data_IF_540689457577
#
_entry.id   IF_540689457577
#
_cell.length_a   1.000
_cell.length_b   1.000
_cell.length_c   1.000
_cell.angle_alpha   90.00
_cell.angle_beta   90.00
_cell.angle_gamma   90.00
#
_symmetry.space_group_name_H-M   'P 1'
#
loop_
_entity.id
_entity.type
_entity.pdbx_description
1 polymer ?
#
# COMPACT_ATOMS: atom_id res chain seq x y z
N UNK A 1 24.56 0.26 19.71
CA UNK A 1 25.01 1.19 19.57
C UNK A 1 24.51 2.29 18.01
N UNK A 2 23.23 2.50 18.75
CA UNK A 2 23.04 4.01 17.47
C UNK A 2 22.73 4.96 18.42
N UNK A 3 23.28 5.98 18.72
CA UNK A 3 23.28 7.38 19.10
C UNK A 3 23.20 8.51 18.07
N UNK A 4 22.30 8.96 17.99
CA UNK A 4 22.06 10.17 17.49
C UNK A 4 20.70 11.15 17.94
N UNK A 5 21.32 12.08 18.71
CA UNK A 5 19.99 12.68 19.10
C UNK A 5 19.40 14.02 18.10
N UNK A 6 18.43 14.22 17.97
CA UNK A 6 17.99 15.04 16.56
C UNK A 6 16.99 13.97 16.01
N UNK A 7 16.87 12.48 15.94
CA UNK A 7 16.75 11.69 15.09
C UNK A 7 15.54 10.60 15.46
N UNK A 8 14.37 10.82 16.27
CA UNK A 8 13.35 10.03 16.72
C UNK A 8 12.75 8.97 15.78
N UNK A 9 13.23 8.12 15.58
CA UNK A 9 12.15 7.09 14.58
C UNK A 9 11.11 6.51 15.22
N UNK A 10 10.37 6.76 15.07
CA UNK A 10 9.09 6.37 15.86
C UNK A 10 8.14 5.35 14.99
N UNK A 11 8.44 3.77 15.48
CA UNK A 11 8.20 3.01 15.13
C UNK A 11 6.78 2.25 15.64
N UNK A 12 5.70 2.70 15.18
CA UNK A 12 4.38 2.50 15.23
C UNK A 12 4.27 1.00 14.75
N UNK A 13 3.92 0.15 15.56
CA UNK A 13 3.59 -1.26 14.56
C UNK A 13 2.05 -1.04 15.40
N UNK A 14 1.34 -0.28 14.16
CA UNK A 14 -0.18 -0.88 14.43
C UNK A 14 -0.58 -2.24 14.29
N UNK A 15 -1.20 -2.67 14.86
CA UNK A 15 -1.92 -3.97 15.45
C UNK A 15 -2.09 -4.76 13.96
N UNK A 16 -1.75 -5.73 13.32
CA UNK A 16 -1.54 -6.55 11.94
C UNK A 16 -2.62 -5.61 10.74
N UNK A 17 -1.93 -4.86 10.63
CA UNK A 17 -2.13 -4.03 8.99
C UNK A 17 -3.38 -4.10 8.61
N UNK A 18 -4.35 -2.78 8.07
CA UNK A 18 -5.28 -3.16 7.78
C UNK A 18 -5.41 -3.39 6.46
N UNK A 19 -6.17 -4.45 6.24
CA UNK A 19 -6.01 -5.43 5.22
C UNK A 19 -5.26 -6.55 4.79
N UNK A 20 -4.11 -7.37 5.84
CA UNK A 20 -3.46 -8.18 5.51
C UNK A 20 -4.05 -9.27 5.64
N UNK A 21 -4.40 -10.39 4.41
CA UNK A 21 -4.79 -11.35 4.24
C UNK A 21 -3.56 -12.32 4.93
N UNK A 22 -4.11 -13.67 5.19
CA UNK A 22 -3.19 -15.29 5.27
C UNK A 22 -3.20 -16.07 3.66
N UNK A 23 -1.69 -16.04 3.99
CA UNK A 23 -1.58 -16.95 2.19
C UNK A 23 -1.93 -18.81 3.11
N UNK A 24 -2.17 -19.62 1.87
CA UNK A 24 -2.77 -20.27 2.27
C UNK A 24 -4.51 -20.15 2.39
N UNK A 25 -4.92 -19.13 2.46
CA UNK A 25 -6.26 -18.97 2.79
C UNK A 25 -7.19 -19.23 1.39
N UNK A 26 -7.89 -19.88 1.50
CA UNK A 26 -8.57 -19.85 -0.31
C UNK A 26 -9.48 -19.10 -0.48
N UNK A 27 -9.99 -18.02 0.52
CA UNK A 27 -11.12 -17.06 0.62
C UNK A 27 -10.18 -15.75 0.16
N UNK A 28 -8.53 -15.66 0.11
CA UNK A 28 -8.27 -14.30 -0.21
C UNK A 28 -8.82 -13.81 -1.53
N UNK A 29 -8.40 -14.77 -2.76
CA UNK A 29 -9.50 -13.88 -3.94
C UNK A 29 -11.00 -13.16 -3.40
N UNK A 30 -11.61 -13.91 -3.56
CA UNK A 30 -12.81 -13.23 -2.44
C UNK A 30 -12.80 -12.13 -1.89
N UNK A 31 -12.26 -11.86 -0.64
CA UNK A 31 -11.96 -10.41 -0.42
C UNK A 31 -10.99 -9.65 -0.74
N UNK A 32 -10.30 -9.91 -1.91
CA UNK A 32 -9.49 -8.74 -2.47
C UNK A 32 -10.97 -8.30 -3.55
N UNK A 33 -11.30 -8.78 -4.29
CA UNK A 33 -12.84 -8.45 -4.92
C UNK A 33 -13.95 -8.16 -4.11
N UNK A 34 -14.12 -8.16 -3.24
CA UNK A 34 -15.38 -7.65 -1.76
C UNK A 34 -14.55 -7.78 -0.73
N UNK A 35 -13.34 -6.19 -0.56
CA UNK A 35 -13.02 -5.97 0.67
C UNK A 35 -14.37 -5.31 1.64
N UNK A 36 -13.83 -5.77 2.78
CA UNK A 36 -15.48 -5.36 4.36
C UNK A 36 -15.04 -4.27 4.21
N UNK A 37 -14.02 -3.46 3.89
CA UNK A 37 -13.97 -1.82 4.39
C UNK A 37 -12.69 -1.56 3.41
N UNK A 38 -12.30 -0.08 3.20
CA UNK A 38 -11.19 0.78 2.57
C UNK A 38 -10.07 0.44 2.51
N UNK A 39 -9.48 -0.49 3.61
CA UNK A 39 -8.10 -0.48 4.42
C UNK A 39 -7.55 0.92 4.88
N UNK A 40 -8.15 1.50 5.11
CA UNK A 40 -7.97 3.57 5.36
C UNK A 40 -7.65 3.56 7.15
N UNK A 41 -8.05 2.25 8.14
CA UNK A 41 -8.15 2.43 9.52
C UNK A 41 -6.98 2.59 10.09
N UNK A 42 -5.53 1.74 9.47
CA UNK A 42 -4.53 1.94 9.54
C UNK A 42 -3.37 3.16 9.33
N UNK A 43 -3.79 3.67 8.15
CA UNK A 43 -3.62 4.70 7.64
C UNK A 43 -4.12 6.22 8.45
N UNK A 44 -4.86 5.95 9.08
CA UNK A 44 -6.45 7.45 9.68
C UNK A 44 -5.46 7.15 10.88
N UNK A 45 -5.06 6.20 11.53
CA UNK A 45 -4.86 6.19 13.13
C UNK A 45 -3.39 6.72 12.80
N UNK A 46 -2.29 6.24 11.65
CA UNK A 46 -1.31 6.49 11.24
C UNK A 46 -1.41 8.44 11.24
N UNK A 47 -1.97 8.74 10.68
CA UNK A 47 -2.13 10.67 10.13
C UNK A 47 -2.60 10.90 11.63
N UNK A 48 -3.25 10.48 12.06
CA UNK A 48 -3.98 10.92 13.55
C UNK A 48 -3.18 11.08 14.53
N UNK A 49 -1.70 10.40 14.63
CA UNK A 49 -1.25 10.51 15.48
C UNK A 49 0.46 11.11 15.29
N UNK A 50 0.39 11.16 13.89
CA UNK A 50 0.57 12.09 13.76
C UNK A 50 0.60 13.76 13.63
N UNK A 51 -0.89 13.69 13.73
CA UNK A 51 -1.59 15.39 13.83
C UNK A 51 -1.48 15.42 15.26
N UNK A 52 -1.51 14.54 16.36
CA UNK A 52 -1.40 14.28 17.78
C UNK A 52 -0.04 14.92 18.82
N UNK A 53 0.91 14.58 17.60
CA UNK A 53 2.66 15.04 18.06
C UNK A 53 2.85 16.62 17.89
N UNK A 54 2.27 16.95 16.50
CA UNK A 54 1.85 18.84 16.41
C UNK A 54 3.48 19.03 15.76
N UNK A 55 4.52 17.79 15.74
CA UNK A 55 5.90 18.03 15.08
C UNK A 55 5.56 18.06 13.58
N UNK A 56 5.84 19.65 12.54
CA UNK A 56 6.06 18.93 11.42
C UNK A 56 6.95 18.32 10.87
N UNK A 57 7.81 17.76 11.85
CA UNK A 57 9.16 16.90 11.43
C UNK A 57 8.84 15.42 11.24
N UNK A 58 7.95 15.26 11.58
CA UNK A 58 7.04 14.09 11.77
C UNK A 58 6.97 13.39 10.09
N UNK A 59 6.70 12.17 9.61
CA UNK A 59 6.05 11.72 8.95
C UNK A 59 5.97 10.31 8.59
N UNK A 60 5.02 9.81 8.15
CA UNK A 60 4.58 8.04 8.05
C UNK A 60 5.12 7.61 6.77
N UNK A 61 5.81 6.36 7.18
CA UNK A 61 6.22 5.68 5.91
C UNK A 61 5.48 4.15 6.21
N UNK A 62 5.41 3.08 5.11
CA UNK A 62 5.36 1.97 5.24
C UNK A 62 6.43 1.55 4.93
N UNK A 63 6.89 0.60 5.78
CA UNK A 63 8.11 0.35 5.81
C UNK A 63 8.32 -1.46 5.22
N UNK A 64 6.88 -1.82 5.23
CA UNK A 64 6.66 -2.57 4.40
C UNK A 64 5.25 -3.03 4.17
N UNK A 65 4.76 -3.42 2.89
CA UNK A 65 3.32 -3.79 2.42
C UNK A 65 3.51 -4.80 1.46
N UNK A 66 2.66 -6.23 2.01
CA UNK A 66 2.71 -7.04 0.95
C UNK A 66 1.47 -7.93 1.18
N UNK A 67 0.68 -7.08 1.64
CA UNK A 67 -1.19 -7.50 1.68
C UNK A 67 -1.27 -8.77 2.00
N UNK A 68 -0.72 -10.03 2.26
CA UNK A 68 -0.97 -11.47 1.96
C UNK A 68 0.35 -12.10 2.83
N UNK A 69 0.06 -12.34 3.76
CA UNK A 69 1.28 -12.69 4.95
C UNK A 69 1.36 -14.00 4.39
N UNK A 70 2.85 -14.66 4.44
CA UNK A 70 3.26 -15.90 4.31
C UNK A 70 3.39 -16.41 2.84
N UNK A 71 4.25 -15.29 2.20
CA UNK A 71 4.99 -14.92 1.15
C UNK A 71 3.43 -15.34 -0.14
N UNK A 72 2.54 -14.71 0.23
CA UNK A 72 1.37 -14.71 -0.68
C UNK A 72 0.92 -15.18 -0.98
N UNK A 73 -0.06 -15.56 -1.92
CA UNK A 73 -0.64 -16.42 -2.59
C UNK A 73 -0.80 -16.97 -4.24
N UNK A 74 -0.19 -17.82 -4.54
CA UNK A 74 0.13 -18.34 -5.65
C UNK A 74 -1.21 -18.37 -6.75
N UNK A 75 -0.94 -17.90 -7.65
CA UNK A 75 -2.38 -17.78 -8.65
C UNK A 75 -3.15 -16.65 -8.55
N UNK A 76 -3.13 -15.68 -6.88
CA UNK A 76 -3.72 -14.55 -6.60
C UNK A 76 -2.88 -13.50 -6.84
N UNK A 77 -1.66 -13.38 -5.87
CA UNK A 77 -0.68 -12.04 -5.47
C UNK A 77 0.07 -12.13 -6.29
N UNK A 78 0.37 -12.97 -7.45
CA UNK A 78 0.67 -13.14 -8.71
C UNK A 78 0.46 -12.67 -9.73
N UNK A 79 -1.02 -12.12 -9.63
CA UNK A 79 -1.99 -12.15 -11.07
C UNK A 79 -2.67 -10.88 -11.04
N UNK A 80 -3.08 -10.54 -12.13
CA UNK A 80 -3.87 -9.37 -12.17
C UNK A 80 -4.16 -8.26 -11.10
N UNK A 81 -5.73 -9.85 -10.71
CA UNK A 81 -6.76 -9.53 -9.66
C UNK A 81 -5.90 -8.41 -8.30
N UNK A 82 -4.44 -8.82 -7.65
CA UNK A 82 -3.82 -8.34 -7.15
C UNK A 82 -3.63 -6.94 -6.97
N UNK A 83 -3.73 -6.63 -8.18
CA UNK A 83 -3.47 -4.70 -8.62
C UNK A 83 -4.60 -4.00 -7.99
N UNK A 84 -5.94 -4.80 -7.83
CA UNK A 84 -6.91 -3.99 -7.21
C UNK A 84 -6.87 -3.65 -5.65
N UNK A 85 -5.97 -4.30 -5.09
CA UNK A 85 -5.89 -4.27 -3.62
C UNK A 85 -4.31 -3.23 -4.09
N UNK A 86 -3.56 -3.46 -4.72
CA UNK A 86 -2.07 -2.92 -4.58
C UNK A 86 -2.57 -1.39 -4.35
N UNK A 87 -3.31 -1.02 -6.07
CA UNK A 87 -3.20 0.44 -6.24
C UNK A 87 -4.67 1.19 -5.19
N UNK A 88 -5.06 -0.05 -4.56
CA UNK A 88 -6.13 0.71 -3.28
C UNK A 88 -5.16 1.55 -2.41
N UNK A 89 -4.29 0.60 -1.65
CA UNK A 89 -2.87 0.58 -0.82
C UNK A 89 -2.13 1.70 -0.94
N UNK A 90 -1.44 1.92 -2.38
CA UNK A 90 -1.09 3.27 -2.58
C UNK A 90 -2.20 4.65 -2.40
N UNK A 91 -3.48 4.89 -2.70
CA UNK A 91 -4.10 5.91 -2.71
C UNK A 91 -4.31 5.90 -1.47
N UNK A 92 -5.18 4.84 -0.47
CA UNK A 92 -5.14 5.02 0.74
C UNK A 92 -4.08 5.96 1.43
N UNK A 93 -2.85 5.06 1.24
CA UNK A 93 -1.25 5.47 1.64
C UNK A 93 -1.59 6.90 1.33
N UNK A 94 -1.50 7.79 -0.04
CA UNK A 94 -1.28 9.36 -0.22
C UNK A 94 -2.33 9.86 0.34
N UNK A 95 -4.04 9.90 0.53
CA UNK A 95 -4.93 10.79 0.88
C UNK A 95 -4.53 10.60 2.28
N UNK A 96 -3.78 10.00 3.05
CA UNK A 96 -3.67 9.89 5.13
C UNK A 96 -2.23 10.22 4.94
N UNK A 97 -1.45 10.85 4.19
CA UNK A 97 -0.14 11.61 4.02
C UNK A 97 1.17 10.68 4.06
N UNK A 98 1.46 9.40 4.02
CA UNK A 98 1.97 8.54 3.93
C UNK A 98 2.79 9.47 2.96
N UNK A 99 4.28 9.39 3.20
CA UNK A 99 5.54 9.49 2.45
C UNK A 99 5.76 8.74 1.47
N UNK A 100 6.13 7.73 1.91
CA UNK A 100 6.67 6.16 1.60
C UNK A 100 5.83 4.78 1.18
N UNK A 101 5.79 4.32 0.11
CA UNK A 101 5.05 3.35 0.75
C UNK A 101 6.35 1.67 -0.01
N UNK A 102 6.78 1.19 0.93
CA UNK A 102 7.75 0.23 0.47
C UNK A 102 6.93 -1.14 0.43
N UNK A 103 6.90 -1.72 -1.22
CA UNK A 103 6.21 -3.06 -1.53
C UNK A 103 7.36 -4.14 -1.04
N UNK A 104 6.42 -5.18 -0.34
CA UNK A 104 7.46 -6.16 0.16
C UNK A 104 6.19 -7.29 -0.96
N UNK A 105 7.39 -7.74 -2.00
CA UNK A 105 8.96 -7.25 -2.34
C UNK A 105 9.23 -6.95 -3.64
N UNK A 106 10.67 -6.44 -4.23
CA UNK A 106 10.68 -6.10 -5.74
C UNK A 106 10.94 -7.75 -6.41
N UNK A 107 11.71 -8.95 -5.47
CA UNK A 107 11.80 -10.09 -5.66
C UNK A 107 11.67 -11.32 -4.50
N UNK A 108 10.77 -12.02 -5.16
CA UNK A 108 10.84 -12.96 -3.76
C UNK A 108 9.46 -13.67 -3.53
N UNK A 109 8.91 -14.67 -3.03
CA UNK A 109 7.23 -14.66 -2.97
C UNK A 109 6.36 -14.23 -4.09
N UNK A 110 5.17 -15.01 -3.63
CA UNK A 110 3.92 -14.83 -4.59
C UNK A 110 3.36 -13.22 -4.50
N UNK A 111 4.16 -12.75 -4.29
CA UNK A 111 3.75 -11.10 -4.01
C UNK A 111 4.82 -10.18 -4.70
N UNK A 112 6.15 -10.56 -5.15
CA UNK A 112 7.14 -10.26 -5.99
C UNK A 112 6.52 -9.23 -7.07
N UNK A 113 6.90 -8.09 -6.94
CA UNK A 113 6.90 -7.24 -8.51
C UNK A 113 7.39 -8.25 -10.05
N UNK A 114 8.75 -8.59 -9.31
CA UNK A 114 9.23 -9.96 -10.40
C UNK A 114 8.89 -10.99 -9.75
N UNK A 115 9.12 -12.04 -10.74
CA UNK A 115 9.09 -13.51 -10.68
C UNK A 115 10.20 -14.13 -10.32
N UNK A 116 10.74 -14.99 -9.33
CA UNK A 116 11.82 -15.30 -8.36
C UNK A 116 12.78 -15.74 -9.28
N UNK A 117 12.20 -16.35 -10.24
CA UNK A 117 13.00 -17.77 -10.81
C UNK A 117 13.52 -17.26 -12.52
N UNK A 118 12.50 -16.05 -13.00
CA UNK A 118 12.50 -16.06 -14.04
C UNK A 118 12.65 -14.64 -14.29
N UNK A 119 12.50 -13.45 -13.28
CA UNK A 119 12.37 -12.18 -13.13
C UNK A 119 11.60 -11.48 -14.16
N UNK A 120 10.92 -12.07 -14.76
CA UNK A 120 9.59 -11.85 -15.83
C UNK A 120 8.65 -10.77 -14.87
N UNK A 121 8.74 -9.86 -15.13
CA UNK A 121 7.59 -8.95 -14.56
C UNK A 121 6.10 -9.25 -14.07
N UNK A 122 5.68 -9.19 -13.10
CA UNK A 122 4.14 -9.87 -12.40
C UNK A 122 3.34 -8.74 -12.87
N UNK A 123 2.33 -8.82 -12.45
CA UNK A 123 1.08 -7.59 -13.39
C UNK A 123 1.37 -6.51 -12.44
N UNK A 124 1.63 -6.47 -10.91
CA UNK A 124 1.69 -5.89 -10.41
C UNK A 124 3.05 -4.84 -10.25
N UNK A 125 3.90 -5.05 -11.09
CA UNK A 125 4.65 -4.39 -11.50
C UNK A 125 4.64 -3.22 -12.60
N UNK A 126 3.72 -3.36 -13.27
CA UNK A 126 3.24 -2.52 -14.97
C UNK A 126 2.11 -1.84 -13.58
N UNK A 127 1.44 -2.31 -12.62
CA UNK A 127 0.97 -1.31 -11.17
C UNK A 127 1.50 0.11 -10.75
N UNK A 128 2.82 -0.59 -9.93
CA UNK A 128 3.84 0.52 -9.89
C UNK A 128 4.28 0.91 -10.85
N UNK A 129 4.99 1.09 -12.09
CA UNK A 129 5.26 1.44 -13.44
C UNK A 129 4.17 2.60 -13.84
N UNK A 130 2.82 1.99 -13.91
CA UNK A 130 1.86 3.21 -14.00
C UNK A 130 1.87 4.13 -13.08
N UNK A 131 1.61 3.95 -11.39
CA UNK A 131 1.58 4.32 -10.41
C UNK A 131 2.55 5.57 -10.86
N UNK A 132 3.76 5.22 -10.84
CA UNK A 132 5.43 6.12 -11.01
C UNK A 132 5.09 6.70 -11.39
N UNK A 133 4.50 6.69 -13.30
CA UNK A 133 4.68 7.57 -14.29
C UNK A 133 3.53 8.58 -14.12
N UNK A 134 2.80 7.94 -13.65
CA UNK A 134 1.55 9.13 -13.75
C UNK A 134 0.63 9.66 -12.32
N UNK A 135 1.48 9.37 -11.67
CA UNK A 135 0.60 9.76 -9.93
C UNK A 135 1.44 10.79 -9.58
N UNK A 136 1.49 12.29 -9.39
CA UNK A 136 2.23 13.21 -9.03
C UNK A 136 2.47 13.58 -7.52
N UNK A 137 3.40 14.11 -6.64
CA UNK A 137 3.54 14.47 -5.46
C UNK A 137 2.09 15.17 -5.21
N UNK A 138 1.46 15.85 -5.50
CA UNK A 138 0.40 16.98 -4.47
C UNK A 138 -1.19 15.55 -4.82
N UNK A 139 -1.48 15.04 -3.96
CA UNK A 139 -2.84 14.49 -3.76
C UNK A 139 -3.74 15.27 -3.73
N UNK A 140 -5.14 15.26 -4.33
CA UNK A 140 -6.25 16.06 -4.58
C UNK A 140 -7.39 14.86 -3.89
N UNK A 141 -8.56 15.96 -2.98
CA UNK A 141 -9.68 14.95 -3.03
C UNK A 141 -10.38 14.63 -4.22
N UNK A 142 -10.71 13.23 -4.23
CA UNK A 142 -11.84 13.16 -5.34
C UNK A 142 -12.78 12.42 -4.56
N UNK A 143 -14.07 12.85 -4.92
CA UNK A 143 -14.97 12.04 -4.57
C UNK A 143 -16.27 11.72 -5.52
N UNK A 144 -16.32 10.04 -5.39
CA UNK A 144 -17.49 9.82 -6.30
C UNK A 144 -18.76 9.45 -5.87
N UNK A 145 -19.55 9.91 -6.56
CA UNK A 145 -21.43 9.35 -5.79
C UNK A 145 -22.16 8.08 -6.80
N UNK A 146 -21.53 7.34 -6.32
CA UNK A 146 -21.55 6.35 -7.20
C UNK A 146 -21.87 4.54 -6.34
N UNK A 147 -21.64 3.68 -6.72
CA UNK A 147 -21.31 2.16 -6.21
C UNK A 147 -20.23 2.11 -5.46
N UNK A 148 -20.58 1.67 -4.12
CA UNK A 148 -19.27 1.36 -3.32
C UNK A 148 -17.64 0.95 -3.69
N UNK A 149 -18.20 0.09 -4.79
CA UNK A 149 -17.28 -0.67 -5.13
C UNK A 149 -15.75 -0.36 -5.68
N UNK A 150 -16.67 1.86 -6.25
CA UNK A 150 -15.95 2.19 -7.12
C UNK A 150 -14.91 3.07 -6.14
N UNK A 151 -13.17 2.91 -6.33
CA UNK A 151 -12.36 3.80 -5.39
C UNK A 151 -11.81 4.82 -6.64
N UNK A 152 -11.90 5.89 -6.22
CA UNK A 152 -11.51 7.09 -6.65
C UNK A 152 -10.27 8.12 -6.22
N UNK A 153 -8.30 8.07 -6.83
CA UNK A 153 -8.05 9.05 -5.98
C UNK A 153 -7.78 9.52 -7.34
N UNK A 154 -7.16 10.58 -6.98
CA UNK A 154 -6.82 11.91 -7.95
C UNK A 154 -5.38 12.52 -7.30
N UNK A 155 -4.38 12.68 -8.04
CA UNK A 155 -2.91 12.87 -7.82
C UNK A 155 -2.75 14.44 -8.85
N UNK A 156 -2.39 15.47 -8.84
CA UNK A 156 -1.89 16.09 -10.03
C UNK A 156 -0.70 15.11 -10.82
N UNK A 157 -0.81 15.84 -11.98
CA UNK A 157 0.12 14.64 -12.77
C UNK A 157 1.55 14.87 -12.71
N UNK A 158 2.37 13.60 -13.01
CA UNK A 158 3.66 13.69 -12.77
C UNK A 158 4.54 14.43 -13.77
N UNK A 159 5.37 15.47 -13.48
CA UNK A 159 6.10 15.94 -14.41
C UNK A 159 7.01 14.73 -14.66
N UNK A 160 7.28 15.06 -16.49
CA UNK A 160 8.08 14.64 -17.37
C UNK A 160 9.72 15.44 -17.46
#
# INVERSE_FOLDING_TARGET
DIISINNIIVIINTPAAADAFVGGDSTVLYKILNPPDDGSSAFRELRDAIRFSRNPAVVSWVGEGGGVWGSGQDKVTNRFVFGFWYLTQLGEASIYGTRTYCRQSLIGGNYGLLDTDTFVPNPDYYSALLWHRLMGQRVLWAKYNGPELVRTYAHCAKKS
#
